data_IF_999314413715
#
_entry.id   IF_999314413715
#
_cell.length_a   1.000
_cell.length_b   1.000
_cell.length_c   1.000
_cell.angle_alpha   90.00
_cell.angle_beta   90.00
_cell.angle_gamma   90.00
#
_symmetry.space_group_name_H-M   'P 1'
#
loop_
_entity.id
_entity.type
_entity.pdbx_description
1 polymer ?
#
# COMPACT_ATOMS: atom_id res chain seq x y z
N UNK A 1 -42.71 56.67 8.52
CA UNK A 1 -42.04 55.86 9.39
C UNK A 1 -41.34 54.61 7.81
N UNK A 2 -40.25 55.22 7.71
CA UNK A 2 -40.20 54.41 6.09
C UNK A 2 -39.07 53.34 7.03
N UNK A 3 -39.18 51.83 6.79
CA UNK A 3 -38.81 50.65 7.11
C UNK A 3 -37.98 50.85 6.10
N UNK A 4 -36.16 51.13 6.58
CA UNK A 4 -35.44 50.12 6.14
C UNK A 4 -34.95 48.97 6.13
N UNK A 5 -35.03 48.34 4.75
CA UNK A 5 -35.08 46.87 4.54
C UNK A 5 -33.52 46.74 5.10
N UNK A 6 -32.87 45.53 6.06
CA UNK A 6 -31.52 45.44 6.10
C UNK A 6 -31.65 44.25 4.90
N UNK A 7 -30.71 44.47 3.40
CA UNK A 7 -29.97 43.51 2.61
C UNK A 7 -29.91 42.13 3.65
N UNK A 8 -30.33 40.79 3.40
CA UNK A 8 -29.90 40.26 3.83
C UNK A 8 -28.25 39.40 3.61
N UNK A 9 -27.17 39.03 4.71
CA UNK A 9 -26.30 38.87 5.04
C UNK A 9 -25.57 37.73 3.80
N UNK A 10 -24.61 38.34 2.78
CA UNK A 10 -24.01 38.01 1.87
C UNK A 10 -23.48 36.35 2.16
N UNK A 11 -24.01 35.50 1.33
CA UNK A 11 -23.83 33.77 1.64
C UNK A 11 -21.97 33.76 1.62
N UNK A 12 -21.14 33.26 2.45
CA UNK A 12 -19.87 33.09 2.27
C UNK A 12 -19.98 32.62 0.89
N UNK A 13 -18.75 33.28 0.24
CA UNK A 13 -18.56 32.40 -1.12
C UNK A 13 -18.11 30.89 -0.82
N UNK A 14 -18.13 30.34 -1.48
CA UNK A 14 -17.67 28.59 -1.57
C UNK A 14 -16.14 28.92 -1.31
N UNK A 15 -15.59 28.06 -0.77
CA UNK A 15 -14.11 27.67 -0.72
C UNK A 15 -14.05 27.39 -2.67
N UNK A 16 -13.32 28.29 -3.09
CA UNK A 16 -12.58 27.81 -4.47
C UNK A 16 -11.92 26.64 -4.48
N UNK A 17 -12.45 25.72 -5.03
CA UNK A 17 -11.14 24.66 -5.37
C UNK A 17 -10.49 24.46 -6.29
N UNK A 18 -9.18 24.73 -6.55
CA UNK A 18 -8.14 24.64 -7.48
C UNK A 18 -7.52 23.34 -7.72
N UNK A 19 -7.27 23.25 -9.30
CA UNK A 19 -6.55 21.50 -9.18
C UNK A 19 -5.09 22.06 -10.45
N UNK A 20 -4.20 21.43 -10.08
CA UNK A 20 -2.89 21.00 -10.54
C UNK A 20 -2.49 19.73 -11.09
N UNK A 21 -1.94 19.80 -12.18
CA UNK A 21 -1.14 18.74 -12.99
C UNK A 21 0.14 19.22 -12.77
N UNK A 22 0.87 18.29 -11.40
CA UNK A 22 2.55 18.59 -11.65
C UNK A 22 3.17 17.12 -12.37
N UNK A 23 3.89 17.30 -13.10
CA UNK A 23 4.79 16.55 -14.31
C UNK A 23 6.50 16.70 -14.09
N UNK A 24 6.37 17.62 -13.05
CA UNK A 24 8.26 17.28 -12.68
C UNK A 24 8.73 17.13 -11.07
N UNK A 25 9.62 16.00 -11.62
CA UNK A 25 9.81 15.20 -9.93
C UNK A 25 10.38 16.01 -9.48
N UNK A 26 10.99 17.34 -9.39
CA UNK A 26 11.49 18.41 -8.17
C UNK A 26 10.46 18.91 -8.16
N UNK A 27 9.17 19.22 -8.29
CA UNK A 27 8.14 19.81 -7.61
C UNK A 27 7.23 18.60 -7.00
N UNK A 28 7.83 17.05 -7.23
CA UNK A 28 6.97 15.92 -6.27
C UNK A 28 7.72 16.00 -5.23
N UNK A 29 8.97 16.19 -5.15
CA UNK A 29 9.70 16.36 -4.15
C UNK A 29 9.49 17.16 -3.24
N UNK A 30 9.07 18.28 -3.68
CA UNK A 30 8.89 19.45 -2.90
C UNK A 30 7.81 18.95 -1.90
N UNK A 31 6.45 18.34 -2.36
CA UNK A 31 5.25 18.04 -1.70
C UNK A 31 5.59 17.35 -0.31
N UNK A 32 6.24 16.81 0.09
CA UNK A 32 6.77 16.01 0.97
C UNK A 32 6.02 16.73 2.07
N UNK A 33 6.22 17.87 2.92
CA UNK A 33 5.71 18.43 4.23
C UNK A 33 3.94 18.75 3.73
N UNK A 34 3.12 18.88 2.61
CA UNK A 34 2.19 18.59 2.31
C UNK A 34 1.69 17.79 2.08
N UNK A 35 2.38 16.52 1.24
CA UNK A 35 1.56 15.35 1.39
C UNK A 35 1.27 14.73 2.28
N UNK A 36 2.44 14.48 3.77
CA UNK A 36 2.56 13.81 4.55
C UNK A 36 1.05 14.64 5.39
N UNK A 37 0.68 15.86 5.74
CA UNK A 37 -0.54 16.77 5.95
C UNK A 37 -1.77 15.98 5.62
N UNK A 38 -1.89 16.38 4.00
CA UNK A 38 -2.95 15.10 3.89
C UNK A 38 -2.91 13.38 3.80
N UNK A 39 -1.73 13.11 4.18
CA UNK A 39 -1.58 11.45 4.02
C UNK A 39 -2.41 11.40 5.77
N UNK A 40 -2.16 11.99 6.89
CA UNK A 40 -2.36 11.70 7.83
C UNK A 40 -4.08 12.18 8.34
N UNK A 41 -4.75 13.01 7.64
CA UNK A 41 -6.43 13.24 7.45
C UNK A 41 -7.03 12.69 6.19
N UNK A 42 -6.00 11.44 5.39
CA UNK A 42 -7.07 10.27 4.90
C UNK A 42 -6.89 9.14 5.61
N UNK A 43 -8.22 8.53 6.47
CA UNK A 43 -8.12 7.98 7.31
C UNK A 43 -8.12 6.25 6.05
N UNK A 44 -8.66 6.58 5.20
CA UNK A 44 -8.67 5.08 4.06
C UNK A 44 -7.45 4.89 3.64
N UNK A 45 -6.02 5.95 3.57
CA UNK A 45 -4.50 6.04 3.29
C UNK A 45 -3.44 4.45 3.71
N UNK A 46 -3.13 3.50 2.94
CA UNK A 46 -2.24 3.11 3.58
C UNK A 46 -1.17 3.07 3.03
N UNK A 47 0.28 2.36 4.06
CA UNK A 47 1.35 3.28 4.04
C UNK A 47 2.31 3.29 2.48
N UNK A 48 1.26 2.36 1.56
CA UNK A 48 1.90 2.54 0.15
C UNK A 48 1.49 4.05 -0.69
N UNK A 49 1.30 5.11 -0.08
CA UNK A 49 0.25 6.13 -0.45
C UNK A 49 0.96 7.17 0.33
N UNK A 50 2.35 7.26 1.33
CA UNK A 50 3.18 7.72 1.59
C UNK A 50 4.12 8.76 1.12
N UNK A 51 4.38 9.96 1.19
CA UNK A 51 5.16 10.68 0.24
C UNK A 51 6.78 10.13 -0.01
N UNK A 52 7.31 9.52 1.46
CA UNK A 52 8.37 8.87 1.20
C UNK A 52 8.62 7.42 -0.08
N UNK A 53 7.12 6.66 0.21
CA UNK A 53 7.25 5.88 -0.80
C UNK A 53 7.14 5.89 -2.01
N UNK A 54 6.29 6.63 -2.76
CA UNK A 54 6.04 6.74 -3.96
C UNK A 54 7.16 7.64 -4.32
N UNK A 55 7.51 8.67 -3.79
CA UNK A 55 8.72 9.69 -4.46
C UNK A 55 9.86 8.49 -4.51
N UNK A 56 10.49 7.42 -3.85
CA UNK A 56 11.16 6.61 -3.91
C UNK A 56 11.09 5.56 -4.97
N UNK A 57 9.16 5.29 -5.59
CA UNK A 57 9.54 4.05 -6.46
C UNK A 57 9.62 5.38 -7.84
N UNK A 58 9.17 6.43 -7.84
CA UNK A 58 9.18 7.64 -9.02
C UNK A 58 10.59 7.16 -9.37
N UNK A 59 11.29 7.61 -8.24
CA UNK A 59 13.30 7.52 -8.97
C UNK A 59 13.80 5.98 -9.46
N UNK A 60 13.19 5.05 -8.63
CA UNK A 60 13.73 3.68 -9.35
C UNK A 60 13.01 2.94 -10.43
N UNK A 61 11.89 3.78 -10.77
CA UNK A 61 10.86 3.09 -11.77
C UNK A 61 10.36 4.08 -12.38
N UNK A 62 10.15 5.39 -12.48
CA UNK A 62 9.63 6.13 -13.00
C UNK A 62 10.42 6.15 -14.54
N UNK A 63 9.25 6.92 -15.54
CA UNK A 63 9.71 7.45 -17.11
C UNK A 63 9.80 8.79 -16.92
N UNK A 64 11.11 9.75 -16.72
CA UNK A 64 11.27 10.85 -17.55
C UNK A 64 10.14 11.36 -18.28
N UNK A 65 9.66 12.74 -17.91
CA UNK A 65 8.16 12.81 -18.95
C UNK A 65 6.72 12.47 -18.80
N UNK A 66 6.28 11.05 -17.64
CA UNK A 66 5.15 10.63 -17.78
C UNK A 66 4.94 11.01 -16.03
N UNK A 67 5.37 11.46 -15.49
CA UNK A 67 4.70 12.00 -13.50
C UNK A 67 3.63 12.50 -14.82
N UNK A 68 2.56 12.29 -13.70
CA UNK A 68 1.01 13.04 -13.93
C UNK A 68 0.56 12.84 -12.79
N UNK A 69 0.86 13.15 -11.73
CA UNK A 69 0.13 13.99 -10.22
C UNK A 69 -0.89 15.04 -10.32
N UNK A 70 -2.11 14.74 -9.97
CA UNK A 70 -3.21 15.42 -10.32
C UNK A 70 -3.46 15.78 -8.35
N UNK A 71 -3.19 17.28 -8.49
CA UNK A 71 -3.66 17.80 -6.91
C UNK A 71 -4.86 18.94 -7.14
N UNK A 72 -5.27 18.65 -5.85
CA UNK A 72 -6.52 19.60 -5.40
C UNK A 72 -6.03 20.35 -4.36
N UNK A 73 -6.54 21.81 -4.33
CA UNK A 73 -6.01 22.68 -3.47
C UNK A 73 -7.63 23.32 -2.74
N UNK A 74 -7.61 23.92 -1.59
CA UNK A 74 -9.15 24.33 -1.06
C UNK A 74 -8.04 25.93 0.04
N UNK A 75 -8.32 27.22 -0.93
CA UNK A 75 -7.54 28.05 0.13
C UNK A 75 -5.90 27.55 0.16
N UNK A 76 -5.23 27.37 -0.53
CA UNK A 76 -4.01 26.98 -1.08
C UNK A 76 -3.31 25.53 -0.63
N UNK A 77 -4.47 24.66 0.60
CA UNK A 77 -4.15 23.67 0.94
C UNK A 77 -4.30 22.69 0.18
N UNK A 78 -3.74 21.77 0.26
CA UNK A 78 -3.27 20.14 -0.68
C UNK A 78 -4.80 19.58 0.23
N UNK A 79 -6.04 18.91 -0.26
CA UNK A 79 -6.92 18.26 0.00
C UNK A 79 -7.36 17.05 -1.12
N UNK A 80 -6.48 16.85 -1.57
CA UNK A 80 -6.78 15.42 -2.46
C UNK A 80 -5.80 15.30 -3.39
N UNK A 81 -4.98 14.39 -2.98
CA UNK A 81 -4.13 14.01 -4.53
C UNK A 81 -4.27 12.66 -5.00
N UNK A 82 -3.96 12.53 -6.92
CA UNK A 82 -4.04 11.32 -7.41
C UNK A 82 -2.17 11.24 -8.31
N UNK A 83 -1.86 10.22 -7.19
CA UNK A 83 -0.23 9.65 -7.51
C UNK A 83 -0.40 9.04 -8.67
N UNK A 84 -0.44 9.71 -10.42
CA UNK A 84 -0.11 9.13 -11.28
C UNK A 84 1.00 8.83 -12.50
N UNK A 85 1.17 8.10 -13.13
CA UNK A 85 2.10 8.20 -14.16
C UNK A 85 1.66 7.61 -15.50
N UNK A 86 1.64 8.40 -16.72
CA UNK A 86 1.41 7.83 -18.15
C UNK A 86 1.91 6.81 -18.53
N UNK A 87 1.10 5.34 -18.72
CA UNK A 87 1.56 4.48 -18.97
C UNK A 87 1.25 4.27 -20.81
N UNK A 88 1.91 3.92 -21.90
CA UNK A 88 1.30 4.11 -22.87
C UNK A 88 1.30 2.47 -23.96
N UNK A 89 1.58 1.35 -23.42
CA UNK A 89 1.52 0.17 -23.67
C UNK A 89 0.80 -1.04 -22.72
N UNK A 90 0.26 -1.46 -22.99
CA UNK A 90 -0.45 -2.06 -24.30
C UNK A 90 -1.42 -0.87 -24.79
N UNK A 91 -1.97 0.18 -24.03
CA UNK A 91 -2.98 1.13 -24.29
C UNK A 91 -2.47 2.51 -23.50
N UNK A 92 -2.54 3.60 -24.04
CA UNK A 92 -2.67 4.77 -23.26
C UNK A 92 -3.24 4.88 -22.00
N UNK A 93 -2.44 4.83 -20.63
CA UNK A 93 -3.40 4.49 -19.32
C UNK A 93 -2.68 5.56 -18.64
N UNK A 94 -3.46 6.28 -17.31
CA UNK A 94 -2.88 6.85 -16.11
C UNK A 94 -2.57 5.58 -15.04
N UNK A 95 -1.76 5.39 -14.61
CA UNK A 95 -1.65 4.61 -13.66
C UNK A 95 -1.38 4.87 -12.51
N UNK A 96 -1.83 4.32 -11.23
CA UNK A 96 -0.99 4.46 -9.88
C UNK A 96 0.49 4.15 -10.01
N UNK A 97 1.20 5.54 -9.81
CA UNK A 97 2.90 5.09 -8.84
C UNK A 97 2.51 4.10 -8.17
N UNK A 98 3.75 3.71 -7.49
CA UNK A 98 3.94 2.06 -7.05
C UNK A 98 4.21 1.14 -7.36
N UNK A 99 3.03 0.44 -8.90
CA UNK A 99 3.16 -0.42 -9.93
C UNK A 99 3.28 -1.49 -8.61
N UNK A 100 3.77 -2.84 -9.32
CA UNK A 100 3.72 -4.18 -9.07
C UNK A 100 3.94 -4.48 -7.32
N UNK A 101 5.31 -3.49 -6.90
CA UNK A 101 5.52 -3.38 -5.81
C UNK A 101 5.12 -3.17 -4.49
N UNK A 102 3.65 -2.48 -4.71
CA UNK A 102 2.80 -2.11 -3.60
C UNK A 102 1.77 -2.42 -3.69
N UNK A 103 0.80 -3.25 -2.18
CA UNK A 103 0.26 -3.95 -2.35
C UNK A 103 -1.24 -3.46 -2.38
N UNK A 104 -1.64 -2.02 -2.19
CA UNK A 104 -2.17 -1.46 -2.53
C UNK A 104 -2.27 -0.11 -3.00
N UNK A 105 -3.45 0.28 -3.73
CA UNK A 105 -3.20 1.48 -4.58
C UNK A 105 -4.43 2.37 -4.69
N UNK A 106 -4.26 3.77 -4.61
CA UNK A 106 -5.14 4.59 -3.98
C UNK A 106 -4.80 6.46 -4.25
N UNK A 107 -6.07 7.09 -4.16
CA UNK A 107 -5.47 8.50 -4.11
C UNK A 107 -5.65 8.96 -2.54
N UNK A 108 -4.87 10.09 -2.48
CA UNK A 108 -5.22 10.79 -0.88
C UNK A 108 -6.66 11.84 -1.29
N UNK A 109 -7.71 11.40 -0.15
CA UNK A 109 -8.44 12.46 -0.21
C UNK A 109 -8.74 13.11 1.70
N UNK A 110 -8.76 13.96 1.91
CA UNK A 110 -8.83 14.95 3.31
C UNK A 110 -10.48 14.21 3.50
N UNK A 111 -10.24 13.57 4.72
CA UNK A 111 -12.03 13.43 4.99
C UNK A 111 -12.38 14.28 5.85
N UNK A 112 -12.32 15.53 6.40
CA UNK A 112 -12.77 16.33 6.71
C UNK A 112 -13.58 17.32 5.36
N UNK A 113 -12.80 17.14 4.13
CA UNK A 113 -13.60 17.58 3.12
C UNK A 113 -13.96 16.55 1.82
N UNK A 114 -13.91 15.50 2.30
CA UNK A 114 -13.94 14.76 1.69
C UNK A 114 -15.42 14.12 0.04
N UNK A 115 -16.33 14.85 0.50
CA UNK A 115 -16.89 14.76 -0.87
C UNK A 115 -17.04 16.13 -1.44
N UNK A 116 -16.54 17.30 -1.55
CA UNK A 116 -16.26 18.29 -2.10
C UNK A 116 -15.04 18.33 -3.16
N UNK A 117 -13.61 17.53 -2.23
CA UNK A 117 -12.40 17.30 -2.99
C UNK A 117 -12.27 16.33 -3.62
N UNK A 118 -13.17 15.28 -3.40
CA UNK A 118 -13.80 13.76 -4.56
C UNK A 118 -14.26 14.31 -5.98
N UNK A 119 -15.22 15.05 -5.84
CA UNK A 119 -15.77 15.82 -6.92
C UNK A 119 -14.95 16.74 -7.81
N UNK A 120 -14.19 17.10 -7.06
CA UNK A 120 -13.32 18.39 -7.84
C UNK A 120 -11.90 17.00 -8.23
N UNK A 121 -11.28 16.46 -8.00
CA UNK A 121 -10.27 14.92 -8.09
C UNK A 121 -11.08 14.61 -9.15
N UNK A 122 -12.60 13.91 -9.21
CA UNK A 122 -13.14 13.14 -10.58
C UNK A 122 -12.89 13.92 -12.02
N UNK A 123 -13.43 15.52 -11.25
CA UNK A 123 -13.18 16.43 -12.72
C UNK A 123 -11.97 16.64 -13.25
N UNK A 124 -10.42 16.52 -12.31
CA UNK A 124 -9.37 16.50 -13.07
C UNK A 124 -8.79 15.72 -13.30
N UNK A 125 -8.90 14.39 -12.85
CA UNK A 125 -8.88 13.18 -13.77
C UNK A 125 -9.83 12.93 -14.59
N UNK A 126 -10.77 13.48 -15.37
CA UNK A 126 -11.89 13.91 -16.13
C UNK A 126 -10.98 14.38 -17.25
N UNK A 127 -10.47 15.80 -17.22
CA UNK A 127 -10.10 16.25 -18.08
C UNK A 127 -8.49 15.61 -18.51
N UNK A 128 -7.20 14.93 -17.59
CA UNK A 128 -6.29 14.15 -17.66
C UNK A 128 -6.63 12.91 -19.00
N UNK A 129 -8.35 12.58 -18.74
CA UNK A 129 -8.93 11.14 -19.05
C UNK A 129 -8.99 11.47 -20.80
N UNK A 130 -9.00 12.47 -21.18
CA UNK A 130 -9.18 13.04 -22.73
C UNK A 130 -8.25 12.00 -24.09
N UNK A 131 -6.81 11.94 -23.63
CA UNK A 131 -6.29 10.57 -24.60
C UNK A 131 -6.08 10.05 -23.84
N UNK A 132 -6.20 8.77 -22.59
CA UNK A 132 -5.49 8.10 -22.00
C UNK A 132 -6.35 7.47 -20.79
N UNK A 133 -6.56 6.20 -20.76
CA UNK A 133 -7.81 5.53 -19.69
C UNK A 133 -7.17 5.42 -18.73
N UNK A 134 -7.57 5.98 -17.18
CA UNK A 134 -7.74 5.61 -16.07
C UNK A 134 -7.45 4.39 -15.06
N UNK A 135 -6.41 3.42 -15.03
CA UNK A 135 -6.42 2.33 -14.98
C UNK A 135 -5.49 1.77 -13.21
N UNK A 136 -6.62 1.83 -12.16
CA UNK A 136 -6.30 1.84 -10.69
C UNK A 136 -6.48 0.45 -10.62
N UNK A 137 -5.35 0.13 -10.40
CA UNK A 137 -5.15 -1.74 -9.80
C UNK A 137 -4.69 -1.68 -8.25
N UNK A 138 -5.08 -2.80 -8.21
CA UNK A 138 -4.73 -3.20 -6.58
C UNK A 138 -5.65 -2.07 -5.57
N UNK A 139 -6.78 -2.01 -5.79
CA UNK A 139 -7.36 -0.90 -4.84
C UNK A 139 -8.40 -1.46 -3.91
N UNK A 140 -8.10 -1.29 -2.14
CA UNK A 140 -8.42 -2.05 -1.63
C UNK A 140 -10.06 -1.78 -1.54
N UNK A 141 -11.09 -2.38 -0.76
CA UNK A 141 -12.30 -1.89 -0.38
C UNK A 141 -12.48 -0.74 0.28
N UNK A 142 -13.17 0.14 0.64
CA UNK A 142 -13.30 1.13 1.50
C UNK A 142 -12.01 2.43 0.72
N UNK A 143 -11.47 2.06 -0.18
CA UNK A 143 -10.53 3.02 -0.10
C UNK A 143 -10.82 4.62 -0.82
N UNK A 144 -10.30 5.55 -0.90
CA UNK A 144 -10.27 6.98 -0.92
C UNK A 144 -11.05 7.00 -2.70
N UNK A 145 -10.36 6.39 -3.31
CA UNK A 145 -10.69 6.12 -5.08
C UNK A 145 -11.96 6.25 -5.12
N UNK A 146 -12.80 5.11 -4.48
CA UNK A 146 -13.86 4.88 -4.44
C UNK A 146 -15.03 5.94 -4.77
N UNK A 147 -14.69 6.73 -3.87
CA UNK A 147 -15.50 8.05 -3.97
C UNK A 147 -15.39 8.71 -5.13
N UNK A 148 -14.41 8.76 -5.94
CA UNK A 148 -14.05 9.32 -7.40
C UNK A 148 -14.86 8.19 -8.50
N UNK A 149 -14.63 7.35 -8.05
CA UNK A 149 -15.57 6.45 -9.02
C UNK A 149 -17.02 6.32 -8.82
N UNK A 150 -17.57 6.74 -7.97
CA UNK A 150 -18.68 7.00 -7.66
C UNK A 150 -19.30 8.17 -8.04
N UNK A 151 -18.37 9.25 -8.24
CA UNK A 151 -18.26 10.37 -8.99
C UNK A 151 -18.43 10.73 -10.31
N UNK A 152 -17.98 9.60 -10.79
CA UNK A 152 -17.09 9.60 -12.42
C UNK A 152 -18.32 9.64 -13.55
N UNK A 153 -18.27 10.27 -14.41
CA UNK A 153 -19.60 10.73 -15.08
C UNK A 153 -19.46 10.09 -16.94
N UNK A 154 -18.51 9.34 -16.87
CA UNK A 154 -17.91 8.77 -18.12
C UNK A 154 -18.09 6.90 -17.83
N UNK A 155 -17.80 6.23 -19.30
CA UNK A 155 -17.72 4.88 -19.00
C UNK A 155 -16.33 4.66 -18.34
N UNK A 156 -17.17 3.35 -16.89
CA UNK A 156 -16.51 3.04 -16.16
C UNK A 156 -16.50 1.50 -15.98
N UNK A 157 -15.61 0.82 -15.48
CA UNK A 157 -15.66 -1.21 -15.29
C UNK A 157 -14.94 -0.71 -14.12
N UNK A 158 -15.48 -2.18 -13.39
CA UNK A 158 -14.94 -2.53 -12.07
C UNK A 158 -14.79 -4.16 -12.27
N UNK A 159 -13.92 -4.49 -11.63
CA UNK A 159 -13.34 -6.05 -11.80
C UNK A 159 -12.42 -6.33 -10.46
N UNK A 160 -12.48 -7.25 -10.05
CA UNK A 160 -11.25 -8.08 -9.14
C UNK A 160 -10.09 -8.24 -9.58
N UNK A 161 -9.25 -8.02 -8.91
CA UNK A 161 -8.06 -7.66 -9.00
C UNK A 161 -6.74 -8.98 -8.54
N UNK A 162 -6.65 -8.67 -7.09
CA UNK A 162 -5.78 -9.69 -6.30
C UNK A 162 -6.36 -9.77 -5.25
N UNK A 163 -5.38 -11.50 -4.57
CA UNK A 163 -6.83 -11.35 -2.72
C UNK A 163 -5.29 -10.96 -2.08
N UNK A 164 -5.74 -10.26 -1.05
CA UNK A 164 -4.99 -10.00 0.27
C UNK A 164 -5.64 -10.86 1.38
N UNK A 165 -4.92 -10.86 2.43
CA UNK A 165 -5.41 -11.61 3.47
C UNK A 165 -5.50 -11.10 4.63
N UNK A 166 -6.54 -10.65 5.39
CA UNK A 166 -6.35 -9.84 7.14
C UNK A 166 -6.79 -10.06 8.14
N UNK A 167 -6.00 -9.49 9.03
CA UNK A 167 -6.35 -9.77 10.16
C UNK A 167 -7.19 -8.92 11.01
N UNK A 168 -7.77 -8.62 12.89
CA UNK A 168 -7.75 -7.38 12.93
C UNK A 168 -6.36 -7.38 13.92
N UNK A 169 -6.22 -6.11 13.92
CA UNK A 169 -5.15 -5.57 14.63
C UNK A 169 -5.16 -5.69 16.03
N UNK A 170 -4.59 -7.07 16.41
CA UNK A 170 -4.69 -6.91 18.10
C UNK A 170 -3.41 -7.53 18.35
N UNK A 171 -2.94 -7.62 19.79
CA UNK A 171 -2.15 -8.23 19.60
C UNK A 171 -1.98 -9.89 19.94
N UNK A 172 -1.03 -10.39 19.60
CA UNK A 172 -0.48 -11.44 19.57
C UNK A 172 -1.24 -12.73 20.11
N UNK A 173 -1.61 -12.47 21.89
CA UNK A 173 -1.82 -13.41 22.43
C UNK A 173 -3.53 -13.29 22.40
N UNK A 174 -4.07 -12.25 21.69
CA UNK A 174 -5.50 -12.07 21.53
C UNK A 174 -5.66 -12.53 20.54
N UNK A 175 -5.03 -12.43 18.99
CA UNK A 175 -5.38 -13.18 17.74
C UNK A 175 -5.22 -14.72 18.16
N UNK A 176 -4.27 -15.05 19.36
CA UNK A 176 -4.19 -17.39 19.80
C UNK A 176 -5.31 -17.44 20.40
N UNK A 177 -5.74 -16.59 21.03
CA UNK A 177 -7.27 -16.92 21.07
C UNK A 177 -8.25 -17.31 20.56
N UNK A 178 -8.54 -16.73 19.22
CA UNK A 178 -9.53 -16.78 17.97
C UNK A 178 -8.89 -18.07 17.60
N UNK A 179 -7.88 -18.98 17.70
CA UNK A 179 -7.39 -19.99 16.71
C UNK A 179 -8.02 -21.03 17.39
N UNK A 180 -8.74 -22.16 17.22
CA UNK A 180 -8.81 -23.88 17.75
C UNK A 180 -7.72 -24.27 18.24
N UNK A 181 -7.98 -24.76 19.94
CA UNK A 181 -7.60 -24.86 21.01
C UNK A 181 -6.24 -25.47 20.42
N UNK A 182 -5.99 -26.56 19.51
CA UNK A 182 -4.85 -27.72 19.50
C UNK A 182 -3.65 -25.92 18.19
N UNK A 183 -4.46 -25.43 17.81
CA UNK A 183 -3.47 -24.59 16.90
C UNK A 183 -2.93 -23.60 17.76
N UNK A 184 -3.52 -22.69 19.05
CA UNK A 184 -2.96 -21.92 19.55
C UNK A 184 -2.29 -22.62 20.99
N UNK A 185 -2.63 -24.29 21.03
CA UNK A 185 -1.66 -24.91 22.02
C UNK A 185 0.20 -24.58 21.33
N UNK A 186 -0.28 -25.37 19.91
CA UNK A 186 1.28 -24.93 19.01
C UNK A 186 1.86 -23.45 19.15
N UNK A 187 1.29 -22.66 18.67
CA UNK A 187 2.03 -21.19 18.63
C UNK A 187 2.42 -21.04 19.75
N UNK A 188 1.47 -21.20 20.63
CA UNK A 188 1.97 -20.78 22.27
C UNK A 188 3.55 -21.62 22.73
N UNK A 189 3.60 -22.89 22.36
CA UNK A 189 4.90 -23.59 22.19
C UNK A 189 5.95 -22.89 21.31
N UNK A 190 5.87 -22.73 19.91
CA UNK A 190 6.69 -21.62 19.24
C UNK A 190 7.13 -20.73 19.64
N UNK A 191 6.31 -19.82 20.36
CA UNK A 191 6.68 -18.64 21.32
C UNK A 191 7.72 -18.91 22.68
N UNK A 192 7.28 -20.13 23.47
CA UNK A 192 7.93 -20.46 24.16
C UNK A 192 9.39 -20.82 23.69
N UNK A 193 9.70 -21.95 22.65
CA UNK A 193 11.08 -22.33 22.46
C UNK A 193 11.72 -21.19 21.81
N UNK A 194 10.88 -19.81 21.18
CA UNK A 194 11.68 -18.51 20.34
C UNK A 194 12.17 -17.84 22.01
N UNK A 195 11.24 -18.11 22.74
CA UNK A 195 11.80 -17.17 24.26
C UNK A 195 13.09 -18.06 24.56
N UNK A 196 12.75 -19.77 24.77
CA UNK A 196 13.84 -20.48 25.29
C UNK A 196 15.43 -20.73 24.38
N UNK A 197 15.14 -19.92 22.98
CA UNK A 197 16.40 -19.72 22.24
C UNK A 197 16.59 -18.71 22.42
N UNK A 198 16.59 -17.83 22.97
CA UNK A 198 17.19 -16.60 23.61
C UNK A 198 17.02 -15.76 22.26
N UNK A 199 16.47 -15.62 21.14
CA UNK A 199 16.60 -14.67 20.04
C UNK A 199 15.49 -13.45 20.76
N UNK A 200 16.20 -12.09 20.59
CA UNK A 200 16.39 -11.10 21.10
C UNK A 200 15.52 -9.97 20.15
N UNK A 201 14.83 -8.86 20.38
CA UNK A 201 13.60 -8.43 19.36
C UNK A 201 14.43 -6.89 19.87
N UNK A 202 15.27 -5.97 18.36
CA UNK A 202 15.47 -4.85 18.23
C UNK A 202 15.23 -3.72 17.46
N UNK A 203 14.26 -2.81 18.12
CA UNK A 203 13.89 -1.71 17.03
C UNK A 203 15.16 -0.90 16.30
N UNK A 204 14.89 -1.00 14.92
CA UNK A 204 16.68 -0.44 14.51
C UNK A 204 16.12 1.72 14.23
N UNK A 205 16.90 1.92 15.20
CA UNK A 205 17.08 3.53 14.92
C UNK A 205 16.63 4.47 13.37
N UNK A 206 16.54 5.59 13.37
CA UNK A 206 16.49 5.87 11.97
C UNK A 206 17.40 6.17 11.50
N UNK A 207 18.71 6.36 12.35
CA UNK A 207 20.00 6.50 11.33
C UNK A 207 20.51 5.13 11.13
N UNK A 208 20.05 3.96 11.59
CA UNK A 208 20.76 2.59 11.54
C UNK A 208 19.80 2.14 10.14
N UNK A 209 18.69 2.52 9.87
CA UNK A 209 17.92 1.94 8.72
C UNK A 209 18.52 1.48 7.67
N UNK A 210 19.48 2.19 6.48
CA UNK A 210 19.88 1.77 5.46
C UNK A 210 20.57 0.74 5.99
N UNK A 211 21.85 0.52 6.79
CA UNK A 211 22.44 -0.77 7.03
C UNK A 211 21.70 -1.97 7.37
N UNK A 212 20.87 -1.87 8.31
CA UNK A 212 19.43 -3.10 8.49
C UNK A 212 19.04 -3.26 7.15
N UNK A 213 18.47 -2.21 6.30
CA UNK A 213 17.89 -2.74 4.71
C UNK A 213 18.71 -3.54 4.20
N UNK A 214 19.96 -3.12 3.92
CA UNK A 214 21.25 -3.43 3.33
C UNK A 214 21.23 -5.11 4.28
N UNK A 215 21.16 -5.34 4.99
CA UNK A 215 21.60 -6.62 5.71
C UNK A 215 19.85 -7.50 5.40
N UNK A 216 18.84 -6.80 5.51
CA UNK A 216 17.63 -7.42 5.19
C UNK A 216 17.59 -8.16 3.94
N UNK A 217 17.90 -7.39 2.54
CA UNK A 217 18.03 -7.76 1.28
C UNK A 217 18.92 -8.53 0.99
N UNK A 218 20.38 -8.58 1.82
CA UNK A 218 21.27 -9.69 1.82
C UNK A 218 20.63 -11.17 2.62
N UNK A 219 19.88 -11.09 3.48
CA UNK A 219 19.18 -12.51 3.94
C UNK A 219 18.19 -12.63 3.33
N UNK A 220 17.38 -11.99 2.45
CA UNK A 220 16.27 -12.13 1.81
C UNK A 220 17.12 -13.24 0.85
N UNK A 221 17.88 -12.59 0.31
CA UNK A 221 18.41 -13.45 -1.23
C UNK A 221 18.88 -14.51 -0.63
N UNK A 222 19.79 -14.77 0.46
CA UNK A 222 20.10 -16.64 0.87
C UNK A 222 18.77 -16.79 1.12
N UNK A 223 17.98 -16.56 1.41
CA UNK A 223 16.64 -17.64 2.40
C UNK A 223 16.06 -18.26 1.17
N UNK A 224 15.90 -17.15 0.27
CA UNK A 224 15.16 -17.14 -1.40
C UNK A 224 15.91 -18.21 -2.42
N UNK A 225 17.35 -18.38 -1.82
CA UNK A 225 18.01 -18.96 -3.29
C UNK A 225 17.45 -20.75 -3.27
N UNK A 226 17.09 -21.05 -4.79
CA UNK A 226 16.72 -22.27 -5.02
C UNK A 226 15.32 -22.26 -4.53
N UNK A 227 14.16 -21.09 -4.37
CA UNK A 227 12.90 -20.99 -4.12
C UNK A 227 12.85 -19.75 -5.11
N UNK A 228 11.05 -20.17 -5.20
CA UNK A 228 10.23 -19.02 -6.27
C UNK A 228 10.08 -17.75 -5.37
N UNK A 229 11.20 -16.46 -5.56
CA UNK A 229 11.34 -15.37 -5.27
C UNK A 229 10.63 -14.53 -5.93
N UNK A 230 9.88 -13.07 -5.91
CA UNK A 230 9.45 -12.37 -7.06
C UNK A 230 10.57 -11.50 -7.56
N UNK A 231 10.84 -12.45 -8.92
CA UNK A 231 12.15 -11.58 -9.39
C UNK A 231 12.27 -10.05 -9.07
N UNK A 232 11.65 -9.32 -8.75
CA UNK A 232 11.58 -7.43 -8.84
C UNK A 232 12.77 -7.66 -7.71
N UNK A 233 12.08 -8.56 -6.57
CA UNK A 233 12.90 -8.59 -5.47
C UNK A 233 14.41 -8.50 -5.58
N UNK A 234 14.97 -9.33 -6.17
CA UNK A 234 16.77 -9.29 -6.46
C UNK A 234 17.11 -8.52 -7.34
N UNK A 235 16.52 -7.47 -7.91
CA UNK A 235 16.85 -6.51 -8.59
C UNK A 235 17.09 -4.81 -7.89
N UNK A 236 18.42 -4.55 -8.15
CA UNK A 236 18.81 -3.25 -7.70
C UNK A 236 18.21 -2.13 -7.53
N UNK A 237 17.36 -1.71 -8.18
CA UNK A 237 16.25 -0.85 -8.54
C UNK A 237 15.10 -1.04 -6.79
N UNK A 238 14.94 -1.90 -6.61
CA UNK A 238 14.20 -2.44 -5.42
C UNK A 238 14.91 -2.30 -4.41
N UNK A 239 16.04 -2.55 -4.30
CA UNK A 239 16.80 -2.39 -2.98
C UNK A 239 17.24 -0.91 -2.67
N UNK A 240 17.19 -0.01 -3.93
CA UNK A 240 17.33 1.29 -3.69
C UNK A 240 15.91 1.95 -3.31
N UNK A 241 15.06 1.50 -3.56
CA UNK A 241 13.51 2.13 -3.32
C UNK A 241 13.65 1.93 -1.80
N UNK A 242 13.73 0.32 -1.16
CA UNK A 242 13.31 0.39 -0.45
C UNK A 242 14.58 1.19 0.77
N UNK A 243 15.60 1.39 0.72
CA UNK A 243 16.59 1.80 1.32
C UNK A 243 16.32 3.28 1.71
N UNK A 244 15.79 3.88 0.22
CA UNK A 244 15.46 5.31 0.11
C UNK A 244 14.26 5.97 0.73
N UNK A 245 13.32 4.88 0.56
CA UNK A 245 11.93 5.34 1.45
C UNK A 245 11.78 5.19 2.85
N UNK A 246 12.71 3.85 3.04
CA UNK A 246 11.92 3.23 4.95
C UNK A 246 13.31 4.33 5.83
N UNK A 247 13.66 5.22 5.61
CA UNK A 247 14.63 5.63 6.49
C UNK A 247 13.84 7.17 6.42
N UNK A 248 13.21 8.13 5.84
CA UNK A 248 12.02 8.79 5.90
C UNK A 248 10.49 8.32 6.69
N UNK A 249 10.15 7.05 6.27
CA UNK A 249 9.14 6.30 6.56
C UNK A 249 9.30 6.13 8.11
N UNK A 250 10.41 5.16 8.54
CA UNK A 250 10.51 5.45 9.85
C UNK A 250 10.35 6.48 10.79
N UNK A 251 11.30 7.74 10.18
CA UNK A 251 11.32 9.07 11.05
C UNK A 251 9.66 9.86 11.15
N UNK A 252 8.86 9.12 9.98
CA UNK A 252 7.51 10.17 9.97
C UNK A 252 6.69 8.65 10.86
N UNK A 253 6.90 7.72 11.25
CA UNK A 253 6.06 6.41 12.02
C UNK A 253 5.46 5.63 11.09
N UNK A 254 5.90 5.63 9.99
CA UNK A 254 5.29 5.18 8.14
C UNK A 254 5.86 3.53 8.24
N UNK A 255 6.82 3.28 8.78
CA UNK A 255 7.11 2.04 9.16
C UNK A 255 8.28 1.85 10.32
N UNK A 256 8.52 0.56 10.61
CA UNK A 256 9.30 0.44 11.51
C UNK A 256 10.20 -1.14 10.58
N UNK A 257 11.53 -1.01 11.31
CA UNK A 257 12.47 -1.77 11.02
C UNK A 257 13.25 -2.66 12.07
N UNK A 258 13.15 -3.97 12.54
CA UNK A 258 13.14 -5.05 13.26
C UNK A 258 14.08 -5.85 13.22
N UNK A 259 15.40 -5.96 13.80
CA UNK A 259 16.37 -6.61 13.75
C UNK A 259 15.72 -7.94 14.90
N UNK A 260 16.36 -8.98 14.65
CA UNK A 260 16.34 -9.96 15.51
C UNK A 260 17.48 -11.05 15.87
N UNK A 261 17.89 -10.78 16.82
CA UNK A 261 19.11 -11.41 17.55
C UNK A 261 19.32 -12.71 17.94
N UNK A 262 20.02 -13.49 17.55
CA UNK A 262 20.46 -14.68 18.10
C UNK A 262 22.31 -14.95 18.65
N UNK A 263 22.68 -15.11 19.94
CA UNK A 263 24.07 -15.35 20.47
C UNK A 263 24.69 -14.01 19.93
N UNK A 264 24.33 -13.01 20.32
CA UNK A 264 24.30 -11.27 19.49
C UNK A 264 24.48 -11.22 17.78
N UNK A 265 24.18 -12.46 17.23
CA UNK A 265 23.76 -11.69 15.67
C UNK A 265 22.73 -11.44 15.23
N UNK A 266 22.80 -11.27 14.15
CA UNK A 266 21.64 -10.28 13.68
C UNK A 266 21.09 -11.57 12.56
N UNK A 267 20.62 -12.24 13.02
CA UNK A 267 19.58 -14.03 12.39
C UNK A 267 18.20 -13.05 11.48
N UNK A 268 17.53 -11.80 11.76
CA UNK A 268 16.92 -11.84 10.96
C UNK A 268 16.19 -10.15 10.59
N UNK A 269 16.23 -10.14 10.07
CA UNK A 269 15.30 -8.55 9.80
C UNK A 269 14.11 -8.24 9.27
N UNK A 270 12.79 -7.32 9.53
CA UNK A 270 12.02 -7.37 9.28
C UNK A 270 11.55 -5.42 9.07
N UNK A 271 10.89 -5.57 8.13
CA UNK A 271 10.27 -4.38 7.70
C UNK A 271 9.44 -3.88 7.56
N UNK A 272 8.57 -3.63 8.49
CA UNK A 272 7.05 -3.26 8.95
C UNK A 272 6.56 -2.32 8.30
N UNK A 273 5.46 -1.59 7.38
CA UNK A 273 5.05 -0.93 7.27
C UNK A 273 3.04 -0.38 7.76
N UNK A 274 3.47 0.89 7.91
CA UNK A 274 2.08 1.13 9.27
C UNK A 274 1.62 2.51 8.27
N UNK A 275 -0.06 2.97 8.64
CA UNK A 275 -0.33 4.11 8.58
C UNK A 275 -1.46 3.69 9.28
N UNK A 276 -2.93 4.94 9.85
CA UNK A 276 -3.47 4.85 10.30
C UNK A 276 -4.59 3.64 9.93
N UNK A 277 -4.58 3.57 8.77
CA UNK A 277 -5.50 2.54 8.31
C UNK A 277 -4.77 0.87 8.40
N UNK A 278 -3.45 1.14 8.76
CA UNK A 278 -2.79 -0.33 8.39
C UNK A 278 -1.72 -1.23 9.01
N UNK A 279 -1.45 -1.79 9.74
CA UNK A 279 0.08 -2.49 9.69
C UNK A 279 -0.22 -3.96 8.88
N UNK A 280 1.09 -3.94 8.50
CA UNK A 280 1.97 -5.21 7.57
C UNK A 280 3.32 -5.59 7.35
N UNK A 281 3.56 -6.36 7.91
CA UNK A 281 4.93 -7.17 7.20
C UNK A 281 4.82 -7.22 5.95
N UNK A 282 5.91 -6.31 5.35
CA UNK A 282 6.05 -6.04 4.07
C UNK A 282 7.08 -6.77 3.52
N UNK A 283 8.56 -6.81 3.86
CA UNK A 283 9.60 -7.55 3.56
C UNK A 283 10.56 -8.24 4.80
N UNK A 284 10.84 -9.10 4.82
CA UNK A 284 11.67 -10.03 5.70
C UNK A 284 13.00 -10.51 4.85
N UNK A 285 14.01 -10.91 5.74
CA UNK A 285 14.98 -11.56 5.51
C UNK A 285 15.68 -12.70 6.35
N UNK A 286 15.63 -13.88 6.72
CA UNK A 286 16.24 -14.87 7.87
C UNK A 286 17.39 -15.32 7.61
N UNK A 287 18.31 -15.97 8.53
CA UNK A 287 19.46 -16.35 8.64
C UNK A 287 19.08 -18.09 8.90
N UNK A 288 19.39 -18.81 7.52
CA UNK A 288 19.27 -20.44 7.84
C UNK A 288 19.30 -20.93 9.27
N UNK A 289 20.31 -20.92 10.00
CA UNK A 289 20.44 -20.73 11.11
C UNK A 289 19.07 -20.83 12.36
N UNK A 290 18.00 -20.06 11.81
CA UNK A 290 16.69 -20.30 12.40
C UNK A 290 16.10 -21.37 12.21
N UNK A 291 16.06 -21.85 11.34
CA UNK A 291 15.52 -23.37 10.21
C UNK A 291 16.32 -24.41 11.49
N UNK A 292 17.42 -23.95 11.32
CA UNK A 292 18.49 -25.49 11.92
C UNK A 292 18.00 -25.60 13.70
N UNK A 293 17.90 -24.41 14.49
CA UNK A 293 17.12 -24.17 15.37
C UNK A 293 16.01 -24.59 15.33
N UNK A 294 15.01 -25.00 14.39
CA UNK A 294 13.38 -24.94 14.36
C UNK A 294 12.92 -24.00 15.00
N UNK A 295 13.49 -22.34 15.02
CA UNK A 295 12.48 -21.44 15.04
C UNK A 295 11.47 -20.80 14.26
N UNK A 296 10.40 -20.68 14.76
CA UNK A 296 9.40 -20.60 13.80
C UNK A 296 9.52 -18.94 13.55
N UNK A 297 10.09 -18.75 12.36
CA UNK A 297 9.67 -17.16 11.55
C UNK A 297 8.77 -16.92 11.43
N UNK A 298 7.63 -17.60 11.21
CA UNK A 298 6.34 -16.52 10.60
C UNK A 298 5.59 -16.23 11.97
N UNK A 299 5.83 -16.75 13.07
CA UNK A 299 5.12 -16.67 14.51
C UNK A 299 6.17 -15.27 14.68
N UNK A 300 7.63 -15.20 15.03
CA UNK A 300 8.35 -14.17 15.17
C UNK A 300 8.42 -13.21 14.50
N UNK A 301 7.80 -13.15 13.23
CA UNK A 301 7.51 -11.91 12.68
C UNK A 301 5.44 -11.53 12.77
N UNK A 302 5.30 -12.21 13.06
CA UNK A 302 3.67 -11.77 13.51
C UNK A 302 3.92 -10.96 14.70
N UNK A 303 4.41 -11.66 15.80
CA UNK A 303 4.44 -11.41 16.94
C UNK A 303 5.15 -9.88 17.01
N UNK A 304 6.28 -9.37 16.08
CA UNK A 304 7.04 -8.40 15.71
C UNK A 304 5.57 -6.85 15.26
N UNK A 305 5.08 -7.42 14.59
CA UNK A 305 3.74 -6.71 13.53
C UNK A 305 2.78 -6.17 14.62
N UNK A 306 2.71 -7.55 14.97
CA UNK A 306 1.39 -7.05 16.51
C UNK A 306 1.91 -6.27 17.63
N UNK A 307 3.31 -6.02 17.92
CA UNK A 307 3.83 -5.29 18.61
C UNK A 307 3.24 -3.92 18.30
N UNK A 308 3.03 -3.05 17.34
CA UNK A 308 2.62 -1.92 16.56
C UNK A 308 0.71 -2.10 16.72
N UNK A 309 0.21 -2.55 16.95
CA UNK A 309 -1.26 -2.63 17.40
C UNK A 309 -1.93 -2.52 18.66
N UNK A 310 -2.75 -2.26 19.29
CA UNK A 310 -3.23 -1.60 20.45
C UNK A 310 -4.06 -0.32 20.03
N UNK A 311 -4.29 0.25 21.40
CA UNK A 311 -5.03 1.44 21.61
C UNK A 311 -4.47 2.89 20.62
N UNK A 312 -5.61 3.09 19.87
CA UNK A 312 -5.19 4.50 18.46
C UNK A 312 -4.32 3.59 17.63
N UNK A 313 -3.89 2.49 17.59
CA UNK A 313 -3.73 1.88 16.70
C UNK A 313 -4.51 1.68 14.80
N UNK A 314 -3.41 1.15 14.05
CA UNK A 314 -4.52 0.54 13.22
C UNK A 314 -5.75 -0.40 13.46
N UNK A 315 -6.82 -0.13 12.22
CA UNK A 315 -7.82 -1.39 12.75
C UNK A 315 -7.31 -2.79 12.16
N UNK A 316 -6.57 -2.57 11.27
CA UNK A 316 -6.16 -3.89 10.26
C UNK A 316 -4.65 -4.06 10.77
N UNK A 317 -4.51 -5.57 10.41
CA UNK A 317 -3.31 -6.22 10.70
C UNK A 317 -3.32 -6.88 9.18
N UNK A 318 -2.66 -5.99 8.00
CA UNK A 318 -2.58 -6.88 6.73
C UNK A 318 -1.60 -7.68 6.54
N UNK A 319 -1.42 -9.26 5.99
CA UNK A 319 -0.78 -10.26 5.83
C UNK A 319 -0.28 -9.75 4.05
N UNK A 320 -0.93 -9.00 3.53
CA UNK A 320 -0.38 -8.16 2.29
C UNK A 320 -1.23 -9.29 1.15
N UNK A 321 -0.54 -8.63 0.02
CA UNK A 321 -1.29 -9.45 -1.22
C UNK A 321 -0.43 -11.15 -1.32
N UNK A 322 -1.22 -11.82 -1.64
CA UNK A 322 -0.89 -13.34 -1.26
C UNK A 322 -1.96 -14.96 -1.02
N UNK A 323 -2.07 -15.51 -1.42
CA UNK A 323 -3.01 -17.20 -0.61
C UNK A 323 -1.33 -17.94 -0.40
N UNK A 324 -0.66 -17.61 0.11
CA UNK A 324 0.24 -18.51 1.22
C UNK A 324 -0.34 -19.60 1.90
N UNK A 325 -0.20 -20.64 1.90
CA UNK A 325 -0.88 -21.55 2.86
C UNK A 325 -0.35 -21.15 4.43
N UNK A 326 1.16 -20.84 5.00
CA UNK A 326 0.81 -20.22 6.06
C UNK A 326 0.19 -19.34 6.01
N UNK A 327 -0.34 -17.93 6.03
CA UNK A 327 -1.47 -16.75 6.39
C UNK A 327 -2.10 -17.69 6.79
N UNK A 328 -3.54 -18.94 6.30
CA UNK A 328 -4.64 -19.15 6.24
C UNK A 328 -4.49 -20.24 7.64
N UNK A 329 -3.43 -19.93 8.15
CA UNK A 329 -2.69 -20.82 9.71
C UNK A 329 -3.22 -19.99 10.80
N UNK A 330 -3.57 -18.45 10.75
CA UNK A 330 -4.11 -17.64 11.38
C UNK A 330 -6.23 -17.22 11.15
N UNK A 331 -6.49 -17.91 10.19
CA UNK A 331 -8.00 -17.63 9.56
C UNK A 331 -7.88 -16.23 9.40
N UNK A 332 -7.19 -15.39 8.50
CA UNK A 332 -7.42 -14.74 8.00
C UNK A 332 -8.57 -13.88 7.50
N UNK A 333 -9.60 -13.03 7.33
CA UNK A 333 -10.28 -12.52 6.50
C UNK A 333 -9.84 -12.17 5.01
N UNK A 334 -10.14 -13.13 3.69
CA UNK A 334 -10.10 -12.79 2.56
C UNK A 334 -10.48 -11.58 2.30
N UNK A 335 -9.78 -10.25 1.67
CA UNK A 335 -10.10 -9.15 1.15
C UNK A 335 -9.76 -9.08 -0.63
N UNK A 336 -10.49 -9.35 -1.57
CA UNK A 336 -10.24 -9.09 -3.03
C UNK A 336 -10.00 -7.44 -3.32
N UNK A 337 -9.02 -7.34 -3.38
CA UNK A 337 -8.63 -6.26 -4.52
C UNK A 337 -9.20 -5.59 -5.36
N UNK A 338 -9.60 -4.53 -6.26
CA UNK A 338 -10.52 -4.23 -7.50
C UNK A 338 -9.41 -3.53 -8.73
N UNK A 339 -9.80 -3.64 -9.76
CA UNK A 339 -9.25 -2.96 -10.48
C UNK A 339 -10.44 -2.03 -11.20
N UNK A 340 -10.27 -0.96 -10.70
CA UNK A 340 -11.20 0.30 -11.48
C UNK A 340 -10.79 1.25 -12.93
N UNK A 341 -11.40 0.93 -13.93
CA UNK A 341 -11.34 1.63 -14.91
C UNK A 341 -12.18 2.44 -15.10
N UNK A 342 -11.83 3.83 -15.36
CA UNK A 342 -12.22 4.98 -16.05
C UNK A 342 -11.84 5.25 -17.19
N UNK A 343 -13.09 5.76 -18.12
CA UNK A 343 -12.44 6.56 -19.15
C UNK A 343 -13.90 7.29 -19.51
N UNK A 344 -13.06 8.62 -20.86
CA UNK A 344 -14.01 9.19 -21.66
C UNK A 344 -14.82 8.95 -22.41
N UNK A 345 -15.66 9.46 -22.81
CA UNK A 345 -16.51 8.81 -24.42
C UNK A 345 -15.24 8.51 -25.34
N UNK A 346 -14.43 9.51 -25.56
CA UNK A 346 -13.63 9.39 -26.61
C UNK A 346 -12.50 7.89 -26.21
N UNK A 347 -12.41 7.70 -25.19
CA UNK A 347 -11.04 6.98 -24.68
C UNK A 347 -12.04 5.52 -24.41
N UNK A 348 -13.48 5.01 -24.51
CA UNK A 348 -14.53 3.85 -24.03
C UNK A 348 -13.84 2.73 -24.65
N UNK A 349 -13.46 2.81 -26.31
CA UNK A 349 -12.73 1.50 -26.63
C UNK A 349 -11.31 1.16 -25.99
N UNK A 350 -10.74 1.73 -25.34
CA UNK A 350 -9.43 1.55 -24.73
C UNK A 350 -9.80 0.99 -23.26
N UNK A 351 -10.88 1.12 -22.71
CA UNK A 351 -11.79 0.87 -21.80
C UNK A 351 -12.05 -0.92 -22.14
N UNK A 352 -13.10 -0.94 -23.17
CA UNK A 352 -13.31 -1.76 -23.75
C UNK A 352 -12.00 -2.90 -23.89
N UNK A 353 -11.20 -2.96 -24.28
CA UNK A 353 -9.84 -3.78 -24.78
C UNK A 353 -9.17 -4.07 -23.38
N UNK A 354 -8.79 -3.19 -22.54
CA UNK A 354 -8.52 -3.10 -21.13
C UNK A 354 -9.17 -3.95 -20.24
N UNK A 355 -10.56 -4.01 -20.21
CA UNK A 355 -11.62 -5.13 -19.83
C UNK A 355 -11.24 -6.25 -20.18
N UNK A 356 -11.88 -6.74 -21.91
CA UNK A 356 -11.70 -7.56 -22.01
C UNK A 356 -10.18 -8.49 -22.09
N UNK A 357 -8.85 -7.78 -22.07
CA UNK A 357 -7.53 -8.23 -21.43
C UNK A 357 -7.41 -8.78 -20.13
N UNK A 358 -8.03 -7.93 -19.03
CA UNK A 358 -8.23 -8.31 -17.60
C UNK A 358 -9.09 -9.78 -17.57
N UNK A 359 -10.08 -9.93 -18.57
CA UNK A 359 -11.37 -11.13 -18.55
C UNK A 359 -10.35 -12.12 -18.85
N UNK A 360 -9.68 -12.06 -20.05
CA UNK A 360 -8.80 -13.27 -20.98
C UNK A 360 -7.92 -13.75 -19.76
N UNK A 361 -7.16 -13.29 -19.22
CA UNK A 361 -6.16 -13.41 -17.68
C UNK A 361 -6.79 -13.94 -16.75
N UNK A 362 -7.72 -13.28 -16.25
CA UNK A 362 -8.62 -14.12 -15.12
C UNK A 362 -8.95 -15.98 -16.15
N UNK A 363 -9.71 -15.99 -17.31
CA UNK A 363 -9.86 -17.73 -17.86
C UNK A 363 -8.47 -18.11 -17.77
N UNK A 364 -7.44 -17.71 -17.94
CA UNK A 364 -6.28 -18.32 -17.93
C UNK A 364 -5.54 -19.01 -16.68
N UNK A 365 -5.93 -17.68 -15.93
CA UNK A 365 -5.27 -18.71 -14.96
C UNK A 365 -6.30 -19.44 -13.86
N UNK A 366 -7.40 -19.27 -14.11
CA UNK A 366 -8.52 -19.93 -13.63
C UNK A 366 -8.09 -21.69 -14.30
N UNK A 367 -8.06 -21.81 -15.50
CA UNK A 367 -7.61 -23.24 -16.42
C UNK A 367 -6.31 -23.57 -15.56
N UNK A 368 -5.51 -22.62 -15.71
CA UNK A 368 -3.91 -23.15 -15.14
C UNK A 368 -3.78 -23.54 -14.00
N UNK A 369 -5.13 -22.51 -12.70
CA UNK A 369 -5.14 -23.67 -11.62
C UNK A 369 -6.28 -24.89 -11.45
N UNK A 370 -6.85 -25.39 -12.38
CA UNK A 370 -7.65 -26.55 -12.62
C UNK A 370 -6.74 -27.59 -13.44
N UNK A 371 -5.63 -27.56 -13.55
CA UNK A 371 -4.08 -28.60 -14.03
C UNK A 371 -4.41 -29.10 -12.88
N UNK A 372 -4.80 -30.85 -12.84
CA UNK A 372 -3.69 -31.51 -11.48
C UNK A 372 -2.70 -31.30 -11.77
N UNK A 373 -1.68 -31.38 -10.63
CA UNK A 373 -0.08 -31.35 -10.26
C UNK A 373 -0.11 -32.87 -11.51
N UNK A 374 1.30 -32.50 -12.01
CA UNK A 374 1.73 -33.70 -12.44
C UNK A 374 2.68 -34.72 -11.82
N UNK A 375 2.21 -36.07 -11.86
CA UNK A 375 2.65 -36.62 -11.28
C UNK A 375 4.07 -36.84 -11.01
#
# INVERSE_FOLDING_TARGET
VTATRLAPPARPARPAYTTELVTDARAFAALAPQWGRLFARCGAATPFQSHAWLHSWWQSYGTPGRLRLLLVREGGELVAAAPLMLRRTPVPALVPLGGAISDYADVLIDDGRSRPAATALAGALGEAARTALIDFREVRPGSAVEQVYDRWRGPRHRAPDSLCLELPALPLDELVTRLPAARAQRVRAKQRKLRALGVERRLVRPEEVDAALRRLLALHRVQWQGRGVTPEHLRSRFGEHLVRAAGPMVRAGEAVVTEFRLDGEVVAVDLTLLSRRLVGGYLYGAHPLLRERKADVAVMLLEACTAHTGEGAPDTLSLLRGDEPYKHHWRPRPVVNERLLLARRRTAPLLTAAAGEAALRRRAGQLLRRRPPSP
#
